data_IF_522664494070
#
_entry.id   IF_522664494070
#
_cell.length_a   1.000
_cell.length_b   1.000
_cell.length_c   1.000
_cell.angle_alpha   90.00
_cell.angle_beta   90.00
_cell.angle_gamma   90.00
#
_symmetry.space_group_name_H-M   'P 1'
#
loop_
_entity.id
_entity.type
_entity.pdbx_description
1 polymer ?
#
# COMPACT_ATOMS: atom_id res chain seq x y z
N UNK A 1 -51.37 -52.98 0.21
CA UNK A 1 -50.03 -53.30 0.51
C UNK A 1 -49.68 -52.83 -1.06
N UNK A 2 -49.90 -51.59 -1.11
CA UNK A 2 -48.17 -50.70 -0.17
C UNK A 2 -46.91 -50.33 -1.02
N UNK A 3 -46.60 -49.26 -1.61
CA UNK A 3 -45.10 -48.66 -1.23
C UNK A 3 -44.43 -49.27 -1.89
N UNK A 4 -43.57 -48.53 -2.73
CA UNK A 4 -42.02 -47.84 -2.65
C UNK A 4 -42.03 -46.86 -3.80
N UNK A 5 -42.39 -45.86 -3.06
CA UNK A 5 -41.72 -44.24 -3.91
C UNK A 5 -40.36 -44.57 -3.87
N UNK A 6 -39.58 -44.61 -4.64
CA UNK A 6 -38.44 -44.79 -5.38
C UNK A 6 -37.67 -42.90 -4.96
N UNK A 7 -37.55 -42.53 -3.97
CA UNK A 7 -37.39 -40.56 -3.61
C UNK A 7 -35.87 -40.92 -4.18
N UNK A 8 -35.69 -40.33 -5.43
CA UNK A 8 -34.38 -39.90 -5.30
C UNK A 8 -34.29 -38.60 -4.80
N UNK A 9 -33.71 -38.49 -3.87
CA UNK A 9 -33.12 -37.27 -2.72
C UNK A 9 -32.33 -36.88 -3.75
N UNK A 10 -32.66 -35.56 -4.88
CA UNK A 10 -31.46 -34.85 -5.61
C UNK A 10 -30.82 -34.27 -4.73
N UNK A 11 -29.67 -33.81 -3.77
CA UNK A 11 -28.82 -33.11 -3.25
C UNK A 11 -28.50 -32.12 -4.28
N UNK A 12 -29.34 -30.89 -4.77
CA UNK A 12 -28.02 -30.01 -4.71
C UNK A 12 -27.38 -29.34 -4.15
N UNK A 13 -26.12 -30.01 -4.15
CA UNK A 13 -24.94 -29.02 -3.20
C UNK A 13 -24.52 -28.07 -4.03
N UNK A 14 -25.32 -26.65 -3.77
CA UNK A 14 -24.81 -25.43 -4.51
C UNK A 14 -23.99 -25.09 -3.25
N UNK A 15 -22.64 -25.29 -4.19
CA UNK A 15 -21.49 -25.14 -3.35
C UNK A 15 -20.82 -23.05 -3.61
N UNK A 16 -21.53 -22.70 -2.18
CA UNK A 16 -20.88 -21.57 -2.12
C UNK A 16 -19.42 -20.85 -2.04
N UNK A 17 -19.31 -21.00 -3.55
CA UNK A 17 -17.98 -20.80 -3.44
C UNK A 17 -17.81 -19.18 -2.61
N UNK A 18 -17.06 -18.90 -1.89
CA UNK A 18 -16.55 -18.29 -1.12
C UNK A 18 -15.26 -17.90 -1.31
N UNK A 19 -16.08 -16.54 -2.77
CA UNK A 19 -14.59 -16.12 -3.15
C UNK A 19 -13.95 -15.19 -2.06
N UNK A 20 -12.96 -15.28 -1.07
CA UNK A 20 -12.42 -14.90 -0.20
C UNK A 20 -11.76 -13.81 -0.77
N UNK A 21 -12.37 -12.94 -1.24
CA UNK A 21 -11.71 -11.21 -1.85
C UNK A 21 -10.56 -10.98 -0.81
N UNK A 22 -9.31 -11.34 -1.59
CA UNK A 22 -8.41 -10.47 -0.37
C UNK A 22 -7.85 -9.21 -0.29
N UNK A 23 -8.36 -7.94 0.52
CA UNK A 23 -8.31 -7.14 0.49
C UNK A 23 -7.07 -6.78 0.19
N UNK A 24 -7.36 -5.83 -0.69
CA UNK A 24 -6.60 -4.40 -1.62
C UNK A 24 -6.18 -3.39 -0.54
N UNK A 25 -5.17 -3.18 -0.16
CA UNK A 25 -4.67 -1.89 0.38
C UNK A 25 -4.06 -0.71 -0.31
N UNK A 26 -4.63 0.39 -0.28
CA UNK A 26 -4.30 1.35 -1.30
C UNK A 26 -3.56 2.64 -0.72
N UNK A 27 -2.46 3.07 -1.45
CA UNK A 27 -1.62 4.06 -0.77
C UNK A 27 -2.03 4.93 -1.54
N UNK A 28 -2.25 6.22 -1.39
CA UNK A 28 -2.34 7.19 -2.05
C UNK A 28 -1.68 8.52 -1.97
N UNK A 29 -1.69 8.80 -0.93
CA UNK A 29 -1.22 10.05 -0.09
C UNK A 29 0.11 9.80 0.97
N UNK A 30 0.83 9.26 1.32
CA UNK A 30 1.04 8.75 2.52
C UNK A 30 2.45 9.48 2.59
N UNK A 31 2.66 10.10 3.60
CA UNK A 31 4.07 11.23 3.91
C UNK A 31 5.13 10.65 5.14
N UNK A 32 4.51 9.09 5.29
CA UNK A 32 5.76 8.37 6.23
C UNK A 32 5.25 9.16 7.79
N UNK A 33 6.36 8.63 8.55
CA UNK A 33 6.27 8.83 10.07
C UNK A 33 7.24 8.15 10.90
N UNK A 34 6.45 7.49 11.76
CA UNK A 34 7.70 6.18 12.95
C UNK A 34 7.75 5.03 12.02
N UNK A 35 9.10 5.10 11.59
CA UNK A 35 9.33 3.28 11.08
C UNK A 35 8.99 2.05 11.65
N UNK A 36 8.89 2.23 12.81
CA UNK A 36 8.18 0.93 13.50
C UNK A 36 6.65 1.04 13.81
N UNK A 37 6.05 1.94 13.29
CA UNK A 37 4.67 1.97 13.12
C UNK A 37 4.44 1.30 11.63
N UNK A 38 5.26 1.30 10.65
CA UNK A 38 5.21 0.75 9.29
C UNK A 38 5.95 -0.27 9.39
N UNK A 39 6.53 -0.93 9.78
CA UNK A 39 6.72 -2.29 10.78
C UNK A 39 6.02 -2.81 10.92
N UNK A 40 4.75 -3.06 11.68
CA UNK A 40 3.87 -3.37 12.35
C UNK A 40 2.40 -3.36 11.50
N UNK A 41 2.47 -2.19 10.74
CA UNK A 41 1.55 -2.19 9.55
C UNK A 41 1.69 -3.09 8.37
N UNK A 42 2.97 -3.21 8.06
CA UNK A 42 2.97 -3.82 7.03
C UNK A 42 3.31 -5.58 6.72
N UNK A 43 4.06 -5.90 8.26
CA UNK A 43 4.09 -7.14 8.50
C UNK A 43 2.20 -7.58 8.67
N UNK A 44 1.38 -6.76 9.45
CA UNK A 44 -0.04 -7.32 9.64
C UNK A 44 -0.42 -7.29 7.94
N UNK A 45 -0.36 -6.26 7.22
CA UNK A 45 -0.81 -6.95 5.23
C UNK A 45 0.09 -8.12 4.93
N UNK A 46 1.38 -8.28 5.28
CA UNK A 46 1.81 -9.23 4.65
C UNK A 46 1.17 -10.68 5.28
N UNK A 47 0.63 -10.83 6.75
CA UNK A 47 0.79 -11.92 6.95
C UNK A 47 -0.55 -12.07 7.06
N UNK A 48 -1.80 -10.98 6.54
CA UNK A 48 -3.51 -11.10 6.27
C UNK A 48 -3.63 -11.82 4.61
N UNK A 49 -2.10 -11.50 3.79
CA UNK A 49 -2.12 -11.78 2.28
C UNK A 49 -2.85 -11.14 1.36
N UNK A 50 -3.44 -9.50 2.21
CA UNK A 50 -3.58 -8.57 1.38
C UNK A 50 -3.16 -8.06 0.54
N UNK A 51 -3.29 -7.72 -0.71
CA UNK A 51 -2.67 -6.55 -1.68
C UNK A 51 -2.09 -5.49 -1.71
N UNK A 52 -1.29 -5.24 -2.14
CA UNK A 52 -0.87 -3.66 -1.91
C UNK A 52 -0.68 -2.67 -3.38
N UNK A 53 -2.12 -1.81 -3.56
CA UNK A 53 -1.25 -1.17 -4.41
C UNK A 53 -1.76 0.76 -4.00
N UNK A 54 0.34 1.11 -4.59
CA UNK A 54 0.98 2.25 -4.74
C UNK A 54 -0.06 3.52 -5.60
N UNK A 55 -0.99 3.83 -5.07
CA UNK A 55 -1.95 4.97 -6.31
C UNK A 55 -2.26 6.21 -5.98
N UNK A 56 -0.42 6.77 -5.79
CA UNK A 56 -0.23 7.81 -5.88
C UNK A 56 1.05 8.03 -4.91
N UNK A 57 1.16 8.94 -4.13
CA UNK A 57 2.32 9.46 -2.96
C UNK A 57 2.78 8.37 -1.81
N UNK A 58 4.08 7.67 -1.93
CA UNK A 58 4.27 6.97 -0.74
C UNK A 58 5.61 7.24 -0.23
N UNK A 59 6.12 7.84 0.91
CA UNK A 59 7.64 8.92 1.04
C UNK A 59 7.82 8.35 2.65
N UNK A 60 9.65 8.63 2.68
CA UNK A 60 9.77 7.97 4.16
C UNK A 60 9.88 6.87 4.47
N UNK A 61 9.20 6.39 5.78
CA UNK A 61 8.78 5.12 6.32
C UNK A 61 7.78 4.24 5.46
N UNK A 62 6.84 5.01 4.52
CA UNK A 62 5.69 4.56 3.70
C UNK A 62 6.25 3.42 3.00
N UNK A 63 7.57 3.69 2.28
CA UNK A 63 8.27 2.84 0.99
C UNK A 63 8.93 1.81 1.65
N UNK A 64 9.03 1.66 2.83
CA UNK A 64 8.77 0.30 3.62
C UNK A 64 8.17 -0.58 2.96
N UNK A 65 7.40 -0.37 3.20
CA UNK A 65 6.47 -1.57 2.15
C UNK A 65 6.45 -2.60 1.19
N UNK A 66 7.84 -1.85 0.98
CA UNK A 66 8.37 -2.47 -0.78
C UNK A 66 9.35 -3.61 -0.27
N UNK A 67 9.51 -3.50 1.12
CA UNK A 67 10.53 -4.62 1.82
C UNK A 67 10.20 -5.52 3.03
N UNK A 68 8.54 -5.01 2.98
CA UNK A 68 7.77 -5.86 4.30
C UNK A 68 6.71 -6.70 3.40
N UNK A 69 6.05 -6.56 2.16
CA UNK A 69 5.45 -7.10 2.04
C UNK A 69 5.78 -7.83 0.34
N UNK A 70 5.63 -8.90 0.48
CA UNK A 70 6.08 -10.05 -1.09
C UNK A 70 5.61 -8.78 -2.64
N UNK A 71 6.85 -9.33 -2.82
CA UNK A 71 6.93 -8.08 -4.00
C UNK A 71 5.74 -8.89 -5.59
N UNK A 72 5.12 -9.88 -5.46
CA UNK A 72 4.41 -10.15 -6.26
C UNK A 72 2.98 -9.81 -5.80
N UNK A 73 2.67 -9.73 -4.73
CA UNK A 73 1.90 -8.71 -4.15
C UNK A 73 1.32 -7.10 -4.08
N UNK A 74 2.62 -6.54 -4.76
CA UNK A 74 2.48 -5.34 -4.94
C UNK A 74 2.26 -4.70 -6.10
N UNK A 75 1.70 -3.42 -6.43
CA UNK A 75 1.66 -2.85 -8.10
C UNK A 75 1.64 -1.56 -8.01
N UNK A 76 2.43 -0.70 -8.65
CA UNK A 76 2.03 0.72 -8.76
C UNK A 76 0.98 1.13 -10.07
N UNK A 77 0.66 2.27 -9.62
CA UNK A 77 -0.18 3.01 -10.65
C UNK A 77 0.67 4.47 -11.74
N UNK A 78 0.46 4.12 -12.75
CA UNK A 78 1.36 5.62 -13.16
C UNK A 78 1.57 6.97 -12.74
N UNK A 79 0.88 7.17 -12.00
CA UNK A 79 0.82 8.63 -10.87
C UNK A 79 1.58 7.96 -9.27
N UNK A 80 2.40 6.79 -9.43
CA UNK A 80 3.01 6.64 -8.15
C UNK A 80 4.06 7.61 -8.27
N UNK A 81 4.57 7.63 -6.90
CA UNK A 81 5.63 8.43 -6.56
C UNK A 81 6.25 8.36 -5.59
N UNK A 82 7.73 7.37 -5.23
CA UNK A 82 8.29 6.55 -4.26
C UNK A 82 9.32 7.86 -3.81
N UNK A 83 8.92 8.64 -2.24
CA UNK A 83 10.10 9.32 -1.87
C UNK A 83 11.17 8.67 -1.07
N UNK A 84 12.38 8.91 -1.15
CA UNK A 84 13.60 8.37 0.14
C UNK A 84 14.09 9.56 0.48
N UNK A 85 14.44 9.66 1.81
CA UNK A 85 15.68 10.60 2.22
C UNK A 85 16.11 9.82 3.65
N UNK A 86 17.46 9.99 4.47
CA UNK A 86 18.27 9.59 5.25
C UNK A 86 16.64 9.72 6.45
N UNK A 87 16.64 8.71 7.22
CA UNK A 87 16.15 8.88 8.20
C UNK A 87 16.65 9.66 9.74
N UNK A 88 15.97 10.37 10.37
CA UNK A 88 15.96 11.21 11.42
C UNK A 88 15.45 11.05 12.63
N UNK A 89 15.90 11.30 13.58
CA UNK A 89 15.02 12.05 14.39
C UNK A 89 15.24 13.31 15.13
N UNK A 90 14.50 13.64 16.54
CA UNK A 90 14.85 14.94 17.20
C UNK A 90 15.69 14.79 18.45
N UNK A 91 16.29 16.12 18.02
CA UNK A 91 17.63 16.24 19.21
C UNK A 91 17.09 16.66 20.77
N UNK A 92 17.44 16.87 21.34
CA UNK A 92 17.36 17.88 22.96
C UNK A 92 16.65 18.68 22.72
N UNK A 93 16.95 19.25 21.65
CA UNK A 93 15.78 20.59 20.97
C UNK A 93 15.09 21.34 20.43
N UNK A 94 14.68 19.18 20.38
CA UNK A 94 13.62 18.93 19.44
C UNK A 94 13.58 19.22 18.01
N UNK A 95 15.11 19.21 17.58
CA UNK A 95 15.20 19.61 16.71
C UNK A 95 15.67 18.61 15.12
N UNK A 96 15.08 18.27 13.88
CA UNK A 96 15.12 17.22 13.59
C UNK A 96 17.00 17.43 12.88
N UNK A 97 17.53 15.66 13.23
CA UNK A 97 18.82 15.20 12.90
C UNK A 97 18.83 14.08 11.96
N UNK A 98 20.15 13.94 11.09
CA UNK A 98 20.25 12.81 10.76
C UNK A 98 20.08 11.65 11.76
N UNK A 99 19.65 10.25 11.48
CA UNK A 99 20.17 9.10 12.16
C UNK A 99 20.66 8.37 11.44
N UNK A 100 22.48 8.16 11.73
CA UNK A 100 22.59 7.20 10.59
C UNK A 100 22.41 5.70 11.01
N UNK A 101 21.81 5.11 12.19
CA UNK A 101 21.62 3.87 12.75
C UNK A 101 20.24 3.79 11.95
N UNK A 102 19.12 4.76 11.73
CA UNK A 102 17.53 4.44 11.54
C UNK A 102 17.75 4.71 9.96
N UNK A 103 18.71 5.45 8.90
CA UNK A 103 19.22 5.45 8.08
C UNK A 103 19.87 4.21 7.22
N UNK A 104 20.64 3.53 8.03
CA UNK A 104 21.05 2.39 8.30
C UNK A 104 19.46 1.07 7.99
N UNK A 105 19.29 1.22 9.08
CA UNK A 105 17.59 0.26 9.48
C UNK A 105 16.67 0.16 7.84
N UNK A 106 16.87 1.66 8.07
CA UNK A 106 15.97 1.98 6.64
C UNK A 106 16.27 1.16 5.18
N UNK A 107 17.35 0.93 4.93
CA UNK A 107 18.37 0.89 4.13
C UNK A 107 18.06 -0.50 4.08
N UNK A 108 18.11 -1.51 4.97
CA UNK A 108 18.33 -2.80 5.32
C UNK A 108 17.15 -3.20 5.03
N UNK A 109 16.11 -2.85 5.22
CA UNK A 109 14.78 -3.05 4.95
C UNK A 109 14.11 -3.34 3.10
N UNK A 110 14.92 -2.33 2.34
CA UNK A 110 15.02 -2.28 1.09
C UNK A 110 15.36 -3.45 -0.09
N UNK A 111 14.49 -3.92 -0.73
CA UNK A 111 15.27 -4.87 -1.51
C UNK A 111 16.09 -4.45 -2.48
N UNK A 112 16.85 -5.24 -3.21
CA UNK A 112 18.18 -5.50 -3.60
C UNK A 112 18.49 -4.18 -5.03
N UNK A 113 17.42 -4.21 -5.71
CA UNK A 113 16.61 -3.01 -6.94
C UNK A 113 16.69 -1.89 -6.40
N UNK A 114 16.54 -1.60 -5.18
CA UNK A 114 15.70 -0.48 -4.74
C UNK A 114 16.56 0.57 -3.85
N UNK A 115 17.83 -0.41 -3.16
CA UNK A 115 18.92 -0.13 -2.99
C UNK A 115 20.04 0.37 -4.02
N UNK A 116 19.87 -0.58 -4.78
CA UNK A 116 20.61 -0.04 -6.05
C UNK A 116 20.73 1.25 -7.11
N UNK A 117 19.48 0.77 -7.36
CA UNK A 117 18.88 2.33 -7.39
C UNK A 117 19.67 4.07 -6.45
N UNK A 118 18.96 3.79 -5.18
CA UNK A 118 19.20 4.92 -4.56
C UNK A 118 20.86 4.76 -4.14
N UNK A 119 21.72 4.20 -4.35
CA UNK A 119 23.26 4.09 -4.31
C UNK A 119 23.82 4.88 -5.62
N UNK A 120 23.18 4.57 -6.90
CA UNK A 120 23.05 4.80 -7.98
C UNK A 120 23.20 6.45 -8.21
N UNK A 121 22.06 7.14 -6.82
CA UNK A 121 21.71 8.06 -7.31
C UNK A 121 22.02 9.53 -6.08
N UNK A 122 23.25 8.09 -5.78
CA UNK A 122 24.18 9.74 -4.49
C UNK A 122 23.91 8.74 -3.08
N UNK A 123 22.99 7.91 -2.90
CA UNK A 123 22.67 7.50 -1.82
C UNK A 123 21.79 8.64 -0.60
N UNK A 124 20.88 7.99 0.34
CA UNK A 124 20.21 8.91 1.20
C UNK A 124 20.77 10.28 2.02
N UNK A 125 20.01 11.22 1.65
CA UNK A 125 20.31 12.47 2.16
C UNK A 125 19.16 13.04 3.07
N UNK A 126 19.20 14.37 3.63
CA UNK A 126 18.19 14.54 4.62
C UNK A 126 17.01 15.33 2.85
N UNK A 127 17.64 15.61 1.93
CA UNK A 127 17.48 16.07 0.87
C UNK A 127 16.25 14.99 0.01
N UNK A 128 15.12 14.89 0.29
CA UNK A 128 14.42 14.04 -0.64
C UNK A 128 14.62 13.36 -1.96
N UNK A 129 14.61 12.29 -2.72
CA UNK A 129 14.45 11.94 -3.56
C UNK A 129 13.34 11.22 -4.12
N UNK A 130 13.02 11.29 -5.57
CA UNK A 130 12.11 10.81 -6.14
C UNK A 130 11.91 9.79 -7.07
N UNK A 131 11.56 8.53 -7.14
CA UNK A 131 11.61 7.53 -8.12
C UNK A 131 10.18 7.38 -8.38
N UNK A 132 10.22 7.59 -10.05
CA UNK A 132 8.70 7.44 -10.68
C UNK A 132 8.71 6.93 -11.66
N UNK A 133 7.61 7.38 -12.58
CA UNK A 133 7.80 6.74 -14.07
C UNK A 133 8.41 5.57 -14.20
N UNK A 134 8.77 5.44 -15.54
CA UNK A 134 9.90 3.75 -15.99
C UNK A 134 10.71 3.53 -15.06
N UNK A 135 11.34 4.60 -14.19
CA UNK A 135 12.01 4.28 -13.63
C UNK A 135 11.76 3.06 -12.23
N UNK A 136 10.56 3.16 -11.83
CA UNK A 136 9.86 3.06 -10.90
C UNK A 136 9.02 1.68 -11.55
N UNK A 137 8.88 1.72 -12.68
CA UNK A 137 8.55 0.17 -13.26
C UNK A 137 9.37 -0.51 -13.76
N UNK A 138 10.40 0.19 -13.50
CA UNK A 138 11.65 -0.94 -14.11
C UNK A 138 11.98 -1.65 -12.81
N UNK A 139 11.51 -1.61 -11.52
CA UNK A 139 11.71 -1.65 -9.72
C UNK A 139 10.13 -2.37 -9.48
N UNK A 140 9.22 -2.13 -9.89
CA UNK A 140 7.82 -2.42 -9.14
C UNK A 140 7.22 -2.63 -10.19
N UNK A 141 6.07 -3.59 -9.96
CA UNK A 141 5.38 -4.10 -11.28
C UNK A 141 4.38 -3.54 -11.24
N UNK A 142 3.77 -2.28 -12.82
CA UNK A 142 2.92 -2.05 -12.89
C UNK A 142 1.37 -2.55 -12.19
N UNK A 143 0.57 -1.97 -12.14
CA UNK A 143 -0.79 -2.52 -11.58
C UNK A 143 -1.33 -3.05 -13.30
N UNK A 144 -2.43 -4.24 -13.12
CA UNK A 144 -2.89 -5.06 -13.85
C UNK A 144 -4.53 -4.09 -14.08
N UNK A 145 -5.28 -4.24 -15.05
CA UNK A 145 -6.72 -3.66 -14.86
C UNK A 145 -7.56 -4.21 -13.53
N UNK A 146 -7.15 -5.08 -13.08
CA UNK A 146 -8.22 -5.45 -12.17
C UNK A 146 -7.51 -4.52 -11.02
N UNK A 147 -6.33 -4.50 -10.74
CA UNK A 147 -6.20 -3.46 -9.42
C UNK A 147 -6.27 -2.42 -10.11
N UNK A 148 -6.16 -1.81 -10.89
CA UNK A 148 -6.88 -0.38 -11.62
C UNK A 148 -8.07 -0.12 -11.10
N UNK A 149 -8.85 -1.23 -11.93
CA UNK A 149 -10.59 -1.03 -11.50
C UNK A 149 -11.01 -0.59 -10.04
N UNK A 150 -9.76 -1.49 -8.78
CA UNK A 150 -9.97 -1.30 -7.52
C UNK A 150 -9.85 0.03 -6.83
N UNK A 151 -8.70 0.66 -7.65
CA UNK A 151 -8.07 1.69 -6.63
C UNK A 151 -9.46 3.08 -7.49
N UNK A 152 -9.66 2.67 -8.49
CA UNK A 152 -10.94 3.92 -9.46
C UNK A 152 -12.25 3.34 -8.39
N UNK A 153 -12.45 2.44 -8.06
CA UNK A 153 -13.67 1.77 -6.96
C UNK A 153 -13.42 2.42 -5.77
N UNK A 154 -12.72 2.27 -5.08
CA UNK A 154 -12.13 3.28 -3.92
C UNK A 154 -12.09 5.05 -3.77
N UNK A 155 -11.67 4.83 -5.02
CA UNK A 155 -11.56 6.93 -5.12
C UNK A 155 -12.96 7.23 -5.41
N UNK A 156 -13.98 6.58 -5.97
CA UNK A 156 -15.55 6.96 -6.77
C UNK A 156 -15.89 6.65 -4.91
N UNK A 157 -15.48 5.85 -4.00
CA UNK A 157 -16.50 5.73 -2.74
C UNK A 157 -16.13 6.81 -1.72
N UNK A 158 -14.79 7.29 -1.85
CA UNK A 158 -14.53 8.28 -1.30
C UNK A 158 -15.04 9.84 -0.85
N UNK A 159 -15.25 9.81 -2.43
CA UNK A 159 -15.78 10.92 -3.11
C UNK A 159 -17.22 10.99 -3.04
N UNK A 160 -17.94 9.97 -2.99
CA UNK A 160 -19.08 9.92 -2.21
C UNK A 160 -19.70 9.83 -1.08
N UNK A 161 -18.19 9.77 -0.31
CA UNK A 161 -18.69 9.76 1.18
C UNK A 161 -18.45 11.19 1.84
N UNK A 162 -17.06 11.78 0.92
CA UNK A 162 -16.97 13.68 0.95
C UNK A 162 -18.11 13.82 0.86
N UNK A 163 -18.63 13.83 -0.36
CA UNK A 163 -20.25 14.32 -0.73
C UNK A 163 -21.24 14.37 0.44
N UNK A 164 -21.45 13.01 1.11
CA UNK A 164 -22.42 13.26 2.27
C UNK A 164 -21.86 13.81 3.48
N UNK A 165 -20.89 14.46 3.78
CA UNK A 165 -20.37 14.70 4.49
C UNK A 165 -19.97 16.58 4.63
N UNK A 166 -19.77 16.88 3.28
CA UNK A 166 -20.03 18.62 3.27
C UNK A 166 -21.14 18.95 4.03
N UNK A 167 -20.71 20.05 4.89
CA UNK A 167 -21.86 20.67 5.56
C UNK A 167 -23.01 21.14 5.03
N UNK A 168 -24.35 21.37 5.16
CA UNK A 168 -25.22 22.38 4.61
C UNK A 168 -24.96 22.90 5.14
N UNK A 169 -24.46 24.33 4.04
CA UNK A 169 -24.54 25.20 4.28
C UNK A 169 -25.39 25.68 4.39
N UNK A 170 -25.58 25.87 6.10
CA UNK A 170 -26.53 26.83 6.75
C UNK A 170 -26.48 28.14 6.34
N UNK A 171 -27.30 28.75 5.31
CA UNK A 171 -27.36 30.19 4.66
C UNK A 171 -28.48 30.98 5.70
N UNK A 172 -28.48 31.63 6.95
CA UNK A 172 -29.17 32.45 7.44
C UNK A 172 -27.96 33.16 8.44
N UNK A 173 -27.74 34.12 8.82
CA UNK A 173 -28.87 35.46 8.72
C UNK A 173 -28.20 36.64 8.19
#
# INVERSE_FOLDING_TARGET
>A
MDMRACLIAVVVSTALSVTSASATVIISADIGGKMRDYTTRFQQVRDSGESVVIAGTCVSACTMVLGLVPSDRICVTPDAVLGFHAAWMFDSSGKRVVSASGTQDLMQTYPAAVRAWIARHGGLTPKMMYLRGRDLAAIVAPCNSSRMASVSRAKRFGELHQLRLAPVLTGTE
#
